data_IF_315517742290
#
_entry.id   IF_315517742290
#
_cell.length_a   1.000
_cell.length_b   1.000
_cell.length_c   1.000
_cell.angle_alpha   90.00
_cell.angle_beta   90.00
_cell.angle_gamma   90.00
#
_symmetry.space_group_name_H-M   'P 1'
#
loop_
_entity.id
_entity.type
_entity.pdbx_description
1 polymer ?
#
# COMPACT_ATOMS: atom_id res chain seq x y z
N UNK A 1 15.39 30.39 6.33
CA UNK A 1 14.71 29.47 6.66
C UNK A 1 13.33 29.86 6.83
N UNK A 2 12.07 29.58 6.25
CA UNK A 2 10.59 29.71 6.41
C UNK A 2 10.15 28.53 5.17
N UNK A 3 10.51 27.42 5.55
CA UNK A 3 9.94 26.10 4.31
C UNK A 3 8.45 26.05 4.37
N UNK A 4 8.15 26.04 5.68
CA UNK A 4 6.59 25.55 5.95
C UNK A 4 6.14 26.61 7.17
N UNK A 5 4.75 26.79 6.69
CA UNK A 5 3.95 27.93 8.00
C UNK A 5 3.40 27.30 8.87
N UNK A 6 3.35 26.14 9.12
CA UNK A 6 2.90 25.45 9.83
C UNK A 6 3.44 23.89 10.41
N UNK A 7 3.24 23.10 11.76
CA UNK A 7 3.25 21.89 11.66
C UNK A 7 2.56 20.82 10.51
N UNK A 8 1.37 21.05 10.45
CA UNK A 8 0.42 20.67 9.62
C UNK A 8 1.10 20.73 8.44
N UNK A 9 1.98 21.47 7.47
CA UNK A 9 1.84 21.22 6.42
C UNK A 9 3.23 20.75 6.27
N UNK A 10 4.58 20.98 7.30
CA UNK A 10 5.78 20.09 7.51
C UNK A 10 5.29 18.51 7.49
N UNK A 11 4.18 18.06 8.30
CA UNK A 11 3.79 16.92 8.12
C UNK A 11 3.16 16.19 7.29
N UNK A 12 2.07 17.03 6.52
CA UNK A 12 1.93 16.53 5.30
C UNK A 12 3.06 16.48 4.06
N UNK A 13 4.09 17.11 3.97
CA UNK A 13 5.61 17.03 3.38
C UNK A 13 6.10 16.03 3.33
N UNK A 14 6.00 15.44 4.88
CA UNK A 14 6.55 14.26 5.48
C UNK A 14 5.70 13.37 4.99
N UNK A 15 4.91 13.74 5.11
CA UNK A 15 3.77 12.02 5.34
C UNK A 15 4.11 12.17 3.13
N UNK A 16 4.12 12.66 2.23
CA UNK A 16 3.84 12.83 1.54
C UNK A 16 5.27 12.48 0.55
N UNK A 17 6.40 12.70 1.11
CA UNK A 17 8.12 12.43 0.95
C UNK A 17 8.12 10.58 1.39
N UNK A 18 7.06 9.99 2.51
CA UNK A 18 7.24 8.91 2.75
C UNK A 18 5.72 8.25 2.19
N UNK A 19 5.14 8.64 1.42
CA UNK A 19 4.08 7.88 0.98
C UNK A 19 4.78 6.67 0.00
N UNK A 20 5.67 6.70 -0.89
CA UNK A 20 6.59 5.43 -1.73
C UNK A 20 6.62 4.38 -0.74
N UNK A 21 6.81 4.89 0.91
CA UNK A 21 7.07 4.04 1.95
C UNK A 21 5.58 2.72 1.74
N UNK A 22 4.64 3.19 1.37
CA UNK A 22 2.88 2.91 1.55
C UNK A 22 3.09 1.48 0.06
N UNK A 23 3.18 1.91 -0.73
CA UNK A 23 3.68 1.42 -2.05
C UNK A 23 4.67 2.04 -2.93
N UNK A 24 5.10 0.95 -3.70
CA UNK A 24 6.46 1.33 -4.12
C UNK A 24 5.96 1.73 -6.05
N UNK A 25 5.09 3.25 -5.90
CA UNK A 25 4.55 3.23 -6.78
C UNK A 25 4.66 5.42 -6.90
N UNK A 26 4.97 5.39 -7.98
CA UNK A 26 4.94 5.74 -9.48
C UNK A 26 6.06 4.76 -9.96
N UNK A 27 5.85 3.41 -10.81
CA UNK A 27 6.70 2.99 -11.34
C UNK A 27 6.67 3.13 -12.95
N UNK A 28 8.37 2.64 -13.57
CA UNK A 28 7.75 2.65 -15.17
C UNK A 28 7.30 1.05 -15.54
N UNK A 29 6.89 1.13 -16.50
CA UNK A 29 6.06 -0.17 -16.82
C UNK A 29 7.53 -1.38 -17.06
N UNK A 30 7.61 -2.61 -16.22
CA UNK A 30 8.15 -3.43 -16.16
C UNK A 30 7.62 -5.02 -17.07
N UNK A 31 8.47 -5.53 -17.79
CA UNK A 31 7.98 -6.65 -18.54
C UNK A 31 8.41 -8.15 -17.17
N UNK A 32 7.07 -8.15 -16.15
CA UNK A 32 6.94 -8.96 -15.34
C UNK A 32 5.22 -9.54 -15.46
N UNK A 33 4.95 -10.91 -14.69
CA UNK A 33 4.43 -11.06 -14.78
C UNK A 33 2.92 -9.73 -13.88
N UNK A 34 1.76 -9.06 -13.67
CA UNK A 34 1.09 -8.73 -12.83
C UNK A 34 1.45 -9.30 -11.57
N UNK A 35 1.31 -10.30 -10.70
CA UNK A 35 1.41 -11.01 -9.32
C UNK A 35 3.13 -10.17 -8.88
N UNK A 36 3.94 -11.00 -9.99
CA UNK A 36 5.18 -10.15 -9.44
C UNK A 36 5.17 -8.74 -9.52
N UNK A 37 4.98 -7.97 -9.98
CA UNK A 37 4.40 -6.46 -10.43
C UNK A 37 3.82 -6.22 -9.01
N UNK A 38 3.35 -6.69 -8.40
CA UNK A 38 2.25 -6.23 -7.02
C UNK A 38 2.95 -6.67 -6.22
N UNK A 39 3.33 -7.96 -6.24
CA UNK A 39 4.45 -8.06 -4.86
C UNK A 39 5.75 -7.31 -4.50
N UNK A 40 5.63 -6.32 -5.74
CA UNK A 40 6.84 -5.59 -5.46
C UNK A 40 6.36 -3.99 -5.54
N UNK A 41 5.39 -3.65 -5.91
CA UNK A 41 4.96 -2.50 -5.74
C UNK A 41 4.42 -2.78 -3.88
N UNK A 42 3.73 -3.37 -3.66
CA UNK A 42 3.49 -4.43 -2.01
C UNK A 42 4.38 -4.12 -1.02
N UNK A 43 5.92 -4.23 -1.64
CA UNK A 43 6.79 -4.75 -1.13
C UNK A 43 7.33 -5.78 -0.05
N UNK A 44 6.89 -7.10 -0.71
CA UNK A 44 6.19 -8.33 -0.37
C UNK A 44 7.69 -8.80 0.41
N UNK A 45 8.76 -9.02 -0.71
CA UNK A 45 9.81 -9.36 -0.57
C UNK A 45 11.08 -8.57 0.15
N UNK A 46 10.71 -6.87 1.17
CA UNK A 46 11.42 -6.15 1.10
C UNK A 46 12.31 -6.89 2.38
N UNK A 47 13.72 -6.76 2.61
CA UNK A 47 14.65 -6.99 3.73
C UNK A 47 14.68 -6.62 5.24
N UNK A 48 14.66 -6.82 6.25
CA UNK A 48 14.02 -7.04 7.28
C UNK A 48 15.40 -5.16 7.89
N UNK A 49 16.16 -4.86 7.39
CA UNK A 49 16.64 -3.30 7.70
C UNK A 49 16.08 -2.23 7.21
N UNK A 50 15.30 -2.66 6.33
CA UNK A 50 14.36 -1.62 5.15
C UNK A 50 12.90 -1.40 5.83
N UNK A 51 12.35 -3.00 6.64
CA UNK A 51 10.98 -2.74 6.81
C UNK A 51 10.56 -1.92 8.42
N UNK A 52 11.76 -1.27 8.76
CA UNK A 52 11.15 -0.74 10.46
C UNK A 52 10.79 0.73 10.00
N UNK A 53 11.41 1.32 8.99
CA UNK A 53 10.98 2.74 8.51
C UNK A 53 9.66 2.89 8.09
N UNK A 54 9.09 1.58 6.86
CA UNK A 54 8.02 1.15 6.60
C UNK A 54 7.12 0.85 7.63
N UNK A 55 7.19 -0.06 8.26
CA UNK A 55 5.88 -0.67 9.38
C UNK A 55 6.05 0.70 10.52
N UNK A 56 7.17 1.52 11.04
CA UNK A 56 6.85 2.94 11.22
C UNK A 56 5.82 3.76 10.76
N UNK A 57 6.03 4.06 9.56
CA UNK A 57 4.83 4.80 9.00
C UNK A 57 3.45 4.56 8.65
N UNK A 58 3.35 2.59 8.35
CA UNK A 58 2.16 2.17 8.52
C UNK A 58 1.67 2.42 9.80
N UNK A 59 2.30 2.35 10.85
CA UNK A 59 1.78 2.31 12.12
C UNK A 59 1.41 3.69 12.54
N UNK A 60 1.72 4.62 12.05
CA UNK A 60 1.70 5.90 12.24
C UNK A 60 0.08 6.27 11.27
N UNK A 61 0.45 5.75 10.03
CA UNK A 61 -1.05 5.85 9.16
C UNK A 61 -2.18 5.00 10.02
N UNK A 62 -2.46 4.15 10.25
CA UNK A 62 -3.28 2.83 10.79
C UNK A 62 -3.85 2.97 12.32
N UNK A 63 -2.78 3.14 12.92
CA UNK A 63 -3.55 3.35 14.32
C UNK A 63 -2.95 4.35 15.03
N UNK A 64 -1.93 5.45 15.15
CA UNK A 64 -1.66 6.58 15.76
C UNK A 64 -3.12 7.66 15.33
N UNK A 65 -3.05 7.43 13.89
CA UNK A 65 -4.15 8.85 13.03
C UNK A 65 -5.09 9.19 14.10
N UNK A 66 -5.88 8.28 14.18
CA UNK A 66 -6.90 8.45 15.66
C UNK A 66 -6.62 9.38 16.92
N UNK A 67 -5.23 8.91 17.29
CA UNK A 67 -4.82 9.83 18.61
C UNK A 67 -4.24 11.34 18.27
N UNK A 68 -4.45 11.95 16.97
CA UNK A 68 -4.56 13.66 16.44
C UNK A 68 -5.52 13.74 15.03
N UNK A 69 -6.63 14.03 15.77
CA UNK A 69 -7.66 14.30 14.99
C UNK A 69 -7.51 14.99 13.32
N UNK A 70 -6.65 15.96 13.97
CA UNK A 70 -5.83 17.45 12.81
C UNK A 70 -4.90 16.37 11.90
N UNK A 71 -4.05 15.58 11.79
CA UNK A 71 -3.40 14.65 11.63
C UNK A 71 -4.30 13.57 10.37
N UNK A 72 -5.15 13.03 10.89
CA UNK A 72 -6.19 12.04 10.02
C UNK A 72 -6.15 12.20 8.37
N UNK A 73 -7.03 13.76 8.68
CA UNK A 73 -7.05 14.29 7.19
C UNK A 73 -6.09 13.90 5.90
N UNK A 74 -4.96 14.59 6.63
CA UNK A 74 -4.20 14.37 5.67
C UNK A 74 -2.93 13.08 5.60
N UNK A 75 -3.06 12.17 6.84
CA UNK A 75 -2.52 10.88 6.68
C UNK A 75 -3.29 10.16 5.56
N UNK A 76 -4.86 10.13 5.28
CA UNK A 76 -5.90 9.65 4.56
C UNK A 76 -5.97 10.61 3.08
N UNK A 77 -5.70 11.13 3.21
CA UNK A 77 -5.65 12.42 1.84
C UNK A 77 -3.86 12.05 1.47
N UNK A 78 -2.93 12.29 1.84
CA UNK A 78 -1.39 12.15 1.05
C UNK A 78 -1.14 10.92 1.16
N UNK A 79 -1.52 10.09 1.94
CA UNK A 79 -0.94 8.45 2.38
C UNK A 79 -2.02 8.00 1.74
N UNK A 80 -2.95 7.18 2.16
CA UNK A 80 -4.05 5.93 1.71
C UNK A 80 -4.65 6.47 0.14
N UNK A 81 -5.22 7.63 0.29
CA UNK A 81 -6.07 7.94 -0.81
C UNK A 81 -4.76 8.11 -2.09
N UNK A 82 -3.94 8.95 -1.60
CA UNK A 82 -2.67 9.25 -2.70
C UNK A 82 -2.19 8.36 -2.91
N UNK A 83 -2.06 6.81 -2.26
CA UNK A 83 -1.01 6.03 -2.61
C UNK A 83 -2.42 4.76 -3.49
N UNK A 84 -3.69 4.90 -3.05
CA UNK A 84 -4.73 3.98 -4.12
C UNK A 84 -4.59 4.82 -5.43
N UNK A 85 -4.83 5.80 -5.38
CA UNK A 85 -4.91 7.02 -6.36
C UNK A 85 -4.38 6.05 -7.49
N UNK A 86 -2.58 5.78 -7.40
CA UNK A 86 -1.43 5.30 -7.61
C UNK A 86 -1.60 4.31 -8.23
N UNK A 87 -1.74 3.53 -7.44
CA UNK A 87 -2.35 2.08 -8.00
C UNK A 87 -3.22 1.78 -8.63
N UNK A 88 -4.51 2.64 -8.66
CA UNK A 88 -5.47 2.61 -9.70
C UNK A 88 -4.89 3.34 -11.19
N UNK A 89 -4.35 3.84 -11.33
CA UNK A 89 -3.51 4.82 -12.64
C UNK A 89 -2.79 3.92 -13.00
N UNK A 90 -2.06 2.53 -12.05
CA UNK A 90 -1.33 1.91 -12.74
C UNK A 90 -2.16 0.37 -13.10
N UNK A 91 -3.31 0.59 -12.55
CA UNK A 91 -4.23 -1.19 -12.82
C UNK A 91 -4.77 -0.19 -14.15
N UNK A 92 -5.18 0.70 -14.04
CA UNK A 92 -5.80 1.13 -15.68
C UNK A 92 -4.49 0.96 -16.65
N UNK A 93 -3.80 1.27 -16.69
CA UNK A 93 -2.05 1.48 -17.63
C UNK A 93 -2.26 -0.29 -17.92
N UNK A 94 -2.21 -1.03 -16.76
CA UNK A 94 -2.08 -2.50 -17.09
C UNK A 94 -3.65 -3.28 -17.82
N UNK A 95 -4.34 -2.42 -17.64
CA UNK A 95 -6.09 -2.55 -18.47
C UNK A 95 -6.11 -2.02 -20.11
N UNK A 96 -5.17 -1.13 -20.40
CA UNK A 96 -5.19 -0.25 -21.60
C UNK A 96 -4.07 -1.13 -22.49
N UNK A 97 -3.08 -2.07 -21.63
CA UNK A 97 -1.89 -3.12 -22.27
C UNK A 97 -2.66 -4.25 -22.63
N UNK A 98 -4.12 -4.33 -22.33
CA UNK A 98 -4.46 -5.86 -22.33
C UNK A 98 -3.73 -6.66 -21.07
N UNK A 99 -3.15 -6.45 -20.25
CA UNK A 99 -2.39 -7.47 -19.59
C UNK A 99 -3.10 -8.35 -18.22
N UNK A 100 -4.30 -7.11 -17.77
CA UNK A 100 -5.44 -7.39 -17.09
C UNK A 100 -6.77 -7.49 -17.49
N UNK A 101 -7.69 -6.98 -16.76
CA UNK A 101 -9.56 -7.39 -17.31
C UNK A 101 -9.83 -6.78 -15.97
N UNK A 102 -10.14 -6.10 -15.64
CA UNK A 102 -10.71 -4.83 -14.69
C UNK A 102 -11.49 -3.97 -15.23
N UNK A 103 -13.05 -4.11 -14.40
CA UNK A 103 -14.37 -3.44 -15.39
C UNK A 103 -13.93 -1.41 -14.22
N UNK A 104 -13.63 -2.01 -12.87
CA UNK A 104 -13.29 -0.91 -12.46
C UNK A 104 -12.11 -0.50 -11.49
N UNK A 105 -11.04 -0.30 -12.08
CA UNK A 105 -9.84 -0.04 -11.68
C UNK A 105 -9.87 0.47 -10.34
N UNK A 106 -10.69 1.74 -9.63
CA UNK A 106 -10.49 2.14 -8.41
C UNK A 106 -11.06 1.33 -7.37
N UNK A 107 -12.07 0.99 -7.66
CA UNK A 107 -12.44 -0.60 -6.72
C UNK A 107 -11.49 -1.88 -6.77
N UNK A 108 -11.08 -2.13 -7.97
CA UNK A 108 -10.03 -2.95 -8.09
C UNK A 108 -8.82 -2.68 -6.78
N UNK A 109 -8.58 -1.49 -6.87
CA UNK A 109 -6.85 -0.88 -6.11
C UNK A 109 -7.37 -0.75 -4.30
N UNK A 110 -8.92 -0.80 -4.32
CA UNK A 110 -9.73 -0.43 -2.92
C UNK A 110 -9.76 -2.29 -2.31
N UNK A 111 -9.92 -2.80 -3.34
CA UNK A 111 -10.44 -4.16 -2.95
C UNK A 111 -8.96 -4.82 -2.28
N UNK A 112 -7.65 -4.68 -3.63
CA UNK A 112 -6.16 -5.14 -3.23
C UNK A 112 -6.02 -4.79 -1.56
N UNK A 113 -5.34 -3.15 -1.41
CA UNK A 113 -5.18 -2.23 -0.46
C UNK A 113 -5.89 -3.18 0.84
N UNK A 114 -7.61 -4.01 0.90
CA UNK A 114 -7.92 -4.07 2.49
C UNK A 114 -7.94 -5.56 2.39
N UNK A 115 -7.35 -6.64 1.33
CA UNK A 115 -6.84 -7.42 1.66
C UNK A 115 -5.39 -7.64 1.72
N UNK A 116 -4.52 -6.48 1.80
CA UNK A 116 -3.08 -6.73 1.89
C UNK A 116 -3.00 -6.14 3.00
N UNK A 117 -3.43 -4.60 3.29
CA UNK A 117 -3.23 -4.13 5.01
C UNK A 117 -4.15 -4.35 5.40
N UNK A 118 -5.19 -5.22 5.64
CA UNK A 118 -5.86 -6.16 6.56
C UNK A 118 -5.35 -7.34 6.94
N UNK A 119 -4.63 -7.85 6.24
CA UNK A 119 -3.46 -8.81 6.24
C UNK A 119 -2.82 -8.85 7.31
N UNK A 120 -2.08 -7.52 7.06
CA UNK A 120 -0.39 -7.02 8.12
C UNK A 120 -0.53 -6.85 9.64
N UNK A 121 -1.96 -6.62 10.14
CA UNK A 121 -2.50 -6.34 11.44
C UNK A 121 -3.05 -7.13 12.13
N UNK A 122 -2.99 -7.54 13.28
CA UNK A 122 -3.60 -8.76 14.15
C UNK A 122 -5.33 -8.68 14.07
N UNK A 123 -5.95 -9.44 13.29
CA UNK A 123 -7.30 -9.70 13.52
C UNK A 123 -7.65 -8.73 14.96
N UNK A 124 -8.52 -7.70 15.32
CA UNK A 124 -9.92 -7.81 16.55
C UNK A 124 -8.74 -7.88 18.00
N UNK A 125 -7.66 -7.35 18.09
CA UNK A 125 -6.88 -7.20 19.52
C UNK A 125 -6.08 -8.39 20.20
N UNK A 126 -5.90 -9.56 19.15
CA UNK A 126 -4.51 -10.10 19.43
C UNK A 126 -3.47 -9.57 19.20
N UNK A 127 -2.18 -10.06 20.14
CA UNK A 127 -0.41 -9.37 20.63
C UNK A 127 -0.30 -9.73 19.06
N UNK A 128 -0.10 -11.02 18.90
CA UNK A 128 0.51 -11.61 17.57
C UNK A 128 -1.13 -12.02 16.35
N UNK A 129 -0.64 -11.45 15.39
CA UNK A 129 -1.67 -11.93 13.85
C UNK A 129 -1.02 -13.34 13.17
N UNK A 130 0.28 -13.43 13.40
CA UNK A 130 0.69 -14.58 12.66
C UNK A 130 1.92 -15.22 13.67
N UNK A 131 2.05 -16.41 13.83
CA UNK A 131 2.75 -16.97 14.18
C UNK A 131 4.71 -16.97 13.49
N UNK A 132 4.49 -16.53 12.34
CA UNK A 132 6.15 -16.03 12.21
C UNK A 132 5.82 -15.10 10.67
N UNK A 133 7.22 -14.27 10.22
CA UNK A 133 7.01 -13.47 9.09
C UNK A 133 6.76 -14.39 8.07
N UNK A 134 7.00 -15.63 7.83
CA UNK A 134 7.03 -16.46 6.88
C UNK A 134 5.87 -16.99 6.50
N UNK A 135 4.87 -16.88 7.74
CA UNK A 135 2.62 -17.24 7.25
C UNK A 135 2.29 -15.82 6.70
N UNK A 136 2.26 -15.08 7.65
CA UNK A 136 2.33 -13.31 7.23
C UNK A 136 3.09 -12.98 5.18
N UNK A 137 4.22 -13.71 5.23
CA UNK A 137 3.89 -13.34 3.66
C UNK A 137 3.84 -14.52 2.40
N UNK A 138 3.46 -15.77 3.10
CA UNK A 138 2.70 -16.46 2.54
C UNK A 138 1.50 -15.53 2.46
N UNK A 139 0.76 -15.58 3.08
CA UNK A 139 -0.64 -14.94 2.91
C UNK A 139 -1.12 -13.34 2.13
N UNK A 140 -0.04 -12.66 2.35
CA UNK A 140 0.01 -11.87 1.53
C UNK A 140 0.33 -12.13 -0.35
N UNK A 141 1.44 -13.16 -0.17
CA UNK A 141 1.30 -13.68 -1.59
C UNK A 141 0.03 -13.91 -2.06
N UNK A 142 -0.16 -14.91 -1.12
CA UNK A 142 -1.82 -15.32 -1.43
C UNK A 142 -3.08 -14.73 -2.15
N UNK A 143 -3.33 -13.62 -1.19
CA UNK A 143 -3.96 -12.28 -1.44
C UNK A 143 -3.86 -11.93 -3.29
N UNK A 144 -2.20 -11.52 -3.18
CA UNK A 144 -2.01 -11.21 -4.67
C UNK A 144 -2.46 -12.14 -5.89
N UNK A 145 -2.19 -13.65 -5.53
CA UNK A 145 -2.13 -14.41 -6.61
C UNK A 145 -4.02 -14.15 -6.51
N UNK A 146 -5.03 -14.56 -5.63
CA UNK A 146 -6.64 -14.45 -5.76
C UNK A 146 -6.60 -12.95 -6.44
N UNK A 147 -6.01 -12.13 -6.18
CA UNK A 147 -6.89 -10.78 -6.87
C UNK A 147 -6.24 -11.21 -8.68
N UNK A 148 -4.95 -11.36 -8.97
CA UNK A 148 -4.59 -11.39 -10.59
C UNK A 148 -5.17 -12.60 -10.88
N UNK A 149 -5.83 -13.65 -10.43
CA UNK A 149 -6.07 -14.43 -11.42
C UNK A 149 -7.67 -13.62 -11.04
N UNK A 150 -8.55 -13.66 -10.34
CA UNK A 150 -9.80 -12.45 -10.46
C UNK A 150 -10.08 -11.23 -11.53
N UNK A 151 -8.86 -10.94 -11.69
CA UNK A 151 -8.67 -9.87 -12.66
C UNK A 151 -8.11 -10.36 -14.32
N UNK A 152 -8.12 -11.76 -14.46
CA UNK A 152 -7.78 -12.47 -15.13
C UNK A 152 -6.38 -12.08 -16.03
N UNK A 153 -5.57 -11.89 -15.30
CA UNK A 153 -4.22 -11.30 -15.37
C UNK A 153 -3.22 -12.58 -16.20
N UNK A 154 -2.84 -12.25 -17.63
CA UNK A 154 -2.01 -13.20 -18.20
C UNK A 154 -0.44 -13.49 -17.80
#
# INVERSE_FOLDING_TARGET
YKLFQSKEELFAAVVGAHRRLMLDLPRPAEDLSIAESLERIFMIDMDEDKDADRAGFLQLVFREAGQFPELVDILQREGMLASRQDLTDWLSDRRAEGKLSIDDPDSGARMLMDMIFGGMGPPEGRAQAWPDRAALLAHLRRCIAIFAAGVGAA
#
